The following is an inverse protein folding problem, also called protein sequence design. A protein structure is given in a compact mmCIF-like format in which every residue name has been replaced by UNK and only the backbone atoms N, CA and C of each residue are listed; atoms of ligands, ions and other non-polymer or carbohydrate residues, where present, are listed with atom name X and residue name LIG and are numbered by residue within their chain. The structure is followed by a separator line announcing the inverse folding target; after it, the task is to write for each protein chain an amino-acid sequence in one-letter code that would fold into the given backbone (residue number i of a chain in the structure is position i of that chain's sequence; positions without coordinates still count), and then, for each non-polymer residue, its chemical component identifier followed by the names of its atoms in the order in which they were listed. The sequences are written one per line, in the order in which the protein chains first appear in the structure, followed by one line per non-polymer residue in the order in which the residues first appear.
data_IF_814929468262
#
_entry.id   IF_814929468262
#
_cell.length_a   1.000
_cell.length_b   1.000
_cell.length_c   1.000
_cell.angle_alpha   90.00
_cell.angle_beta   90.00
_cell.angle_gamma   90.00
#
_symmetry.space_group_name_H-M   'P 1'
#
loop_
_entity.id
_entity.type
_entity.pdbx_description
1 polymer ?
#
# COMPACT_ATOMS: atom_id res chain seq x y z
N UNK A 1 -13.64 24.68 15.33
CA UNK A 1 -12.34 24.99 14.97
C UNK A 1 -11.12 25.41 16.02
N UNK A 2 -11.45 26.39 16.03
CA UNK A 2 -10.69 27.44 17.33
C UNK A 2 -10.57 26.44 18.75
N UNK A 3 -11.82 25.95 19.15
CA UNK A 3 -11.72 24.76 20.08
C UNK A 3 -10.89 23.46 20.52
N UNK A 4 -10.79 23.18 18.98
CA UNK A 4 -10.06 22.12 19.40
C UNK A 4 -8.53 21.94 18.21
N UNK A 5 -8.29 23.57 18.29
CA UNK A 5 -6.72 23.40 18.07
C UNK A 5 -6.11 23.89 18.96
N UNK A 6 -7.01 24.23 20.25
CA UNK A 6 -6.32 24.57 21.79
C UNK A 6 -5.87 23.06 21.94
N UNK A 7 -6.50 22.23 21.60
CA UNK A 7 -6.46 20.56 22.14
C UNK A 7 -5.89 19.52 21.62
N UNK A 8 -5.31 19.81 20.82
CA UNK A 8 -4.83 18.69 19.74
C UNK A 8 -3.04 18.92 19.39
N UNK A 9 -2.14 18.44 19.05
CA UNK A 9 -0.88 18.74 19.57
C UNK A 9 0.07 16.95 18.66
N UNK A 10 0.49 17.34 17.71
CA UNK A 10 1.49 16.30 17.12
C UNK A 10 2.70 15.58 18.06
N UNK A 11 2.67 16.08 19.04
CA UNK A 11 3.59 15.61 20.14
C UNK A 11 2.80 15.40 21.33
N UNK A 12 1.20 15.43 21.48
CA UNK A 12 0.46 14.59 22.31
C UNK A 12 0.21 12.96 22.65
N UNK A 13 -0.48 12.99 23.25
CA UNK A 13 -0.86 11.24 23.20
C UNK A 13 -1.67 11.32 22.10
N UNK A 14 -2.51 9.23 21.67
CA UNK A 14 -2.64 9.71 20.32
C UNK A 14 -4.14 9.82 19.53
N UNK A 15 -4.65 10.79 20.81
CA UNK A 15 -6.03 10.86 20.65
C UNK A 15 -5.99 12.91 19.71
N UNK A 16 -5.11 13.15 20.82
CA UNK A 16 -4.16 14.45 20.71
C UNK A 16 -4.00 14.94 18.86
N UNK A 17 -2.50 13.70 18.77
CA UNK A 17 -2.41 13.75 17.64
C UNK A 17 -3.43 13.67 16.63
N UNK A 18 -4.06 12.08 16.23
CA UNK A 18 -5.36 11.96 15.44
C UNK A 18 -5.91 13.68 15.51
N UNK A 19 -6.10 13.72 16.37
CA UNK A 19 -6.98 15.29 16.29
C UNK A 19 -6.10 15.98 15.79
N UNK A 20 -4.77 16.38 15.83
CA UNK A 20 -4.35 17.97 15.17
C UNK A 20 -4.58 17.04 13.31
N UNK A 21 -4.40 16.18 12.80
CA UNK A 21 -4.60 15.66 11.73
C UNK A 21 -6.13 15.72 11.25
N UNK A 22 -6.99 15.73 12.28
CA UNK A 22 -8.51 15.64 11.72
C UNK A 22 -8.81 16.72 11.48
N UNK A 23 -8.15 17.83 12.10
CA UNK A 23 -8.18 19.59 12.11
C UNK A 23 -8.19 19.95 10.85
N UNK A 24 -7.13 19.49 10.58
CA UNK A 24 -6.26 19.77 9.00
C UNK A 24 -7.59 19.78 7.97
N UNK A 25 -7.80 18.26 7.98
CA UNK A 25 -8.43 17.81 7.27
C UNK A 25 -9.84 18.25 7.41
N UNK A 26 -10.36 19.07 8.04
CA UNK A 26 -11.48 19.50 8.25
C UNK A 26 -11.49 20.61 7.83
N UNK A 27 -10.28 21.37 8.28
CA UNK A 27 -10.32 22.84 7.66
C UNK A 27 -10.04 22.68 6.14
N UNK A 28 -9.82 22.10 5.65
CA UNK A 28 -9.07 21.96 4.17
C UNK A 28 -10.71 21.34 3.60
N UNK A 29 -11.66 20.52 4.08
CA UNK A 29 -12.90 20.45 3.91
C UNK A 29 -13.95 21.36 3.34
N UNK A 30 -13.66 21.94 4.73
CA UNK A 30 -14.71 23.48 4.85
C UNK A 30 -13.89 24.38 3.42
N UNK A 31 -12.75 24.71 3.75
CA UNK A 31 -11.88 25.73 2.56
C UNK A 31 -12.09 25.11 0.98
N UNK A 32 -12.85 23.90 0.78
CA UNK A 32 -12.68 23.19 -0.21
C UNK A 32 -11.37 22.82 -1.12
N UNK A 33 -10.57 22.99 -0.29
CA UNK A 33 -9.28 23.05 -1.00
C UNK A 33 -8.34 21.09 -0.61
N UNK A 34 -9.19 20.54 -0.42
CA UNK A 34 -8.92 18.74 0.10
C UNK A 34 -7.85 18.35 -0.66
N UNK A 35 -8.30 18.34 -2.45
CA UNK A 35 -7.88 18.22 -3.54
C UNK A 35 -6.37 18.49 -3.75
N UNK A 36 -6.32 19.88 -3.27
CA UNK A 36 -4.83 20.34 -3.67
C UNK A 36 -4.05 20.38 -2.74
N UNK A 37 -4.64 19.99 -1.27
CA UNK A 37 -3.92 19.72 -0.45
C UNK A 37 -3.29 18.54 -0.13
N UNK A 38 -3.85 17.32 -0.99
CA UNK A 38 -3.91 15.79 -1.52
C UNK A 38 -2.09 15.70 -2.26
N UNK A 39 -2.87 16.56 -3.21
CA UNK A 39 -2.25 16.62 -4.50
C UNK A 39 -0.50 17.17 -3.61
N UNK A 40 -0.81 18.25 -3.43
CA UNK A 40 0.80 19.03 -3.02
C UNK A 40 1.64 18.51 -1.76
N UNK A 41 0.85 17.25 -0.69
CA UNK A 41 1.32 17.02 -0.05
C UNK A 41 2.01 15.52 -0.78
N UNK A 42 2.00 14.93 -1.88
CA UNK A 42 2.31 14.42 -2.57
C UNK A 42 4.06 15.11 -3.50
N UNK A 43 3.96 16.28 -3.51
CA UNK A 43 5.19 16.82 -3.87
C UNK A 43 6.30 17.02 -3.27
N UNK A 44 6.10 17.24 -1.68
CA UNK A 44 6.53 17.47 -0.90
C UNK A 44 7.47 16.59 -0.07
N UNK A 45 8.28 15.30 -0.56
CA UNK A 45 8.79 14.25 -0.12
C UNK A 45 10.26 14.13 -0.06
N UNK A 46 10.86 14.02 0.92
CA UNK A 46 12.07 13.91 0.97
C UNK A 46 12.88 12.95 0.35
N UNK A 47 14.52 13.16 0.20
CA UNK A 47 15.12 12.23 -0.54
C UNK A 47 15.08 10.89 -0.79
N UNK A 48 15.10 10.51 -1.49
CA UNK A 48 15.34 8.66 -1.72
C UNK A 48 15.61 7.79 -0.44
N UNK A 49 16.63 8.48 0.10
CA UNK A 49 17.36 7.48 1.57
C UNK A 49 16.37 8.00 2.98
N UNK A 50 15.91 9.26 2.69
CA UNK A 50 15.07 9.38 3.98
C UNK A 50 13.15 8.69 3.74
N UNK A 51 13.07 8.81 2.75
CA UNK A 51 11.83 7.90 2.52
C UNK A 51 11.98 6.09 2.42
N UNK A 52 12.97 5.57 2.16
CA UNK A 52 13.23 4.15 3.56
C UNK A 52 13.38 4.39 4.97
N UNK A 53 12.91 5.83 5.19
CA UNK A 53 12.63 5.51 6.70
C UNK A 53 11.58 5.98 6.93
N UNK A 54 10.59 6.19 6.65
CA UNK A 54 9.19 6.13 7.34
C UNK A 54 8.31 5.66 7.12
N UNK A 55 7.96 4.75 5.94
CA UNK A 55 7.47 3.16 5.97
C UNK A 55 8.27 2.21 6.28
N UNK A 56 9.63 2.30 7.01
CA UNK A 56 10.43 1.56 7.71
C UNK A 56 10.45 1.94 9.27
N UNK A 57 10.36 2.97 9.86
CA UNK A 57 9.85 3.16 10.98
C UNK A 57 8.54 2.77 11.24
N UNK A 58 7.73 2.75 10.45
CA UNK A 58 5.95 2.23 10.72
C UNK A 58 6.06 0.71 10.10
N UNK A 59 6.68 -0.01 9.78
CA UNK A 59 7.14 -1.69 9.62
C UNK A 59 7.82 -2.14 10.78
N UNK A 60 8.82 -1.22 11.48
CA UNK A 60 9.49 -1.70 12.59
C UNK A 60 9.09 -1.58 13.69
N UNK A 61 7.73 -0.05 14.11
CA UNK A 61 7.46 0.32 15.14
C UNK A 61 5.37 -0.45 15.21
N UNK A 62 5.25 -0.96 14.11
CA UNK A 62 4.07 -1.61 13.72
C UNK A 62 4.04 -3.16 13.09
N UNK A 63 3.15 -4.02 13.37
CA UNK A 63 3.35 -5.72 13.16
C UNK A 63 2.72 -5.38 11.83
N UNK A 64 1.91 -4.68 11.37
CA UNK A 64 0.52 -4.53 10.24
C UNK A 64 1.23 -4.87 9.51
N UNK A 65 1.96 -4.01 8.68
CA UNK A 65 2.46 -4.37 7.36
C UNK A 65 3.75 -5.43 7.15
N UNK A 66 4.44 -5.99 8.39
CA UNK A 66 5.45 -7.03 8.30
C UNK A 66 4.37 -8.08 8.40
N UNK A 67 2.93 -8.32 9.17
CA UNK A 67 2.15 -9.48 8.70
C UNK A 67 1.32 -9.29 7.29
N UNK A 68 1.21 -8.43 7.08
CA UNK A 68 0.39 -8.60 5.83
C UNK A 68 1.39 -9.39 4.17
N UNK A 69 2.27 -8.77 4.67
CA UNK A 69 3.65 -9.11 3.41
C UNK A 69 4.00 -10.52 4.04
N UNK A 70 4.19 -10.77 5.24
CA UNK A 70 4.68 -11.93 5.45
C UNK A 70 3.64 -13.11 5.35
N UNK A 71 2.46 -13.03 5.72
CA UNK A 71 1.36 -13.50 5.16
C UNK A 71 1.33 -13.74 3.99
N UNK A 72 1.31 -12.98 2.68
CA UNK A 72 1.19 -13.13 1.38
C UNK A 72 1.98 -13.62 1.22
N UNK A 73 3.51 -13.36 1.28
CA UNK A 73 4.89 -14.41 0.77
C UNK A 73 4.34 -15.83 1.37
N UNK A 74 4.19 -16.31 2.54
CA UNK A 74 3.65 -17.58 2.89
C UNK A 74 3.18 -18.36 2.20
N UNK A 75 1.89 -17.84 1.89
CA UNK A 75 0.56 -17.60 1.03
C UNK A 75 0.91 -18.30 -0.44
N UNK A 76 1.90 -17.51 -0.98
CA UNK A 76 2.24 -17.18 -2.74
C UNK A 76 2.67 -18.55 -2.44
N UNK A 77 4.36 -18.74 -1.71
CA UNK A 77 5.31 -19.46 -1.64
C UNK A 77 4.12 -21.20 -1.47
N UNK A 78 3.55 -21.47 -0.18
CA UNK A 78 2.75 -22.36 -0.20
C UNK A 78 2.51 -23.06 -1.54
N UNK A 79 1.37 -22.15 -2.31
CA UNK A 79 0.72 -22.55 -3.61
C UNK A 79 2.05 -22.47 -4.78
N UNK A 80 3.29 -22.20 -4.56
CA UNK A 80 3.79 -22.19 -5.74
C UNK A 80 5.34 -23.10 -5.48
N UNK A 81 5.07 -23.99 -4.48
CA UNK A 81 6.14 -24.71 -3.56
C UNK A 81 6.66 -25.81 -4.67
N UNK A 82 6.13 -26.49 -5.44
CA UNK A 82 6.36 -27.50 -6.62
C UNK A 82 6.47 -26.86 -8.23
N UNK A 83 6.61 -25.53 -8.46
CA UNK A 83 6.82 -24.96 -9.48
C UNK A 83 7.87 -24.66 -10.14
N UNK A 84 8.52 -25.01 -11.19
CA UNK A 84 9.96 -24.56 -11.45
C UNK A 84 10.30 -23.07 -11.89
N UNK A 85 8.78 -22.30 -12.71
CA UNK A 85 8.58 -21.59 -13.32
C UNK A 85 7.98 -20.58 -12.63
N UNK A 86 8.03 -19.57 -11.40
CA UNK A 86 7.31 -18.45 -10.95
C UNK A 86 6.97 -17.35 -11.28
N UNK A 87 5.88 -17.12 -11.89
CA UNK A 87 5.83 -15.46 -12.32
C UNK A 87 4.95 -14.91 -11.58
N UNK A 88 4.94 -13.73 -10.83
CA UNK A 88 4.56 -12.68 -9.63
C UNK A 88 4.20 -11.45 -10.32
N UNK A 89 3.16 -11.07 -10.47
CA UNK A 89 2.59 -10.41 -10.98
C UNK A 89 2.17 -9.26 -9.57
N UNK A 90 3.02 -7.71 -9.35
CA UNK A 90 2.58 -7.07 -7.98
C UNK A 90 2.09 -6.09 -8.38
N UNK A 91 0.72 -5.82 -7.89
CA UNK A 91 0.21 -4.21 -7.78
C UNK A 91 0.05 -3.05 -7.26
N UNK A 92 1.43 -2.62 -7.44
CA UNK A 92 1.73 -1.42 -6.33
C UNK A 92 2.79 -2.18 -5.38
N UNK A 93 3.98 -2.26 -6.66
CA UNK A 93 5.64 -2.82 -6.27
C UNK A 93 6.18 -1.90 -4.97
N UNK A 94 5.67 -0.77 -5.59
CA UNK A 94 6.81 0.78 -4.28
C UNK A 94 8.05 0.60 -4.71
N UNK A 95 8.40 -0.19 -3.54
CA UNK A 95 9.98 -0.22 -3.49
C UNK A 95 10.74 -1.80 -3.44
N UNK A 96 10.12 -2.92 -4.12
CA UNK A 96 9.99 -4.27 -3.86
C UNK A 96 10.25 -4.83 -2.50
N UNK A 97 10.39 -4.27 -1.53
CA UNK A 97 11.04 -4.73 -0.29
C UNK A 97 10.09 -6.13 0.20
N UNK A 98 9.24 -6.38 0.17
CA UNK A 98 8.36 -8.05 -0.33
C UNK A 98 8.93 -8.70 -0.63
N UNK A 99 9.13 -8.36 -1.69
CA UNK A 99 9.80 -9.44 -2.99
C UNK A 99 11.55 -9.87 -2.19
N UNK A 100 12.11 -8.78 -1.76
CA UNK A 100 13.33 -9.32 -0.97
C UNK A 100 13.47 -10.19 -0.34
N UNK A 101 12.60 -9.94 0.42
CA UNK A 101 12.06 -10.92 1.94
C UNK A 101 11.82 -12.15 1.62
N UNK A 102 10.76 -11.95 -0.09
CA UNK A 102 10.40 -13.43 -0.48
C UNK A 102 11.41 -14.49 -0.91
N UNK A 103 12.56 -14.03 -1.34
CA UNK A 103 13.92 -14.77 -2.03
C UNK A 103 14.81 -14.94 -1.08
N UNK A 104 15.05 -14.16 -0.34
CA UNK A 104 15.74 -14.20 1.08
C UNK A 104 15.21 -15.21 1.91
N UNK A 105 13.65 -15.85 2.14
CA UNK A 105 12.68 -16.67 2.59
C UNK A 105 12.73 -18.20 2.04
N UNK A 106 12.70 -17.89 0.86
CA UNK A 106 13.23 -19.44 0.09
C UNK A 106 14.50 -19.39 0.01
N UNK A 107 15.70 -19.01 -0.09
CA UNK A 107 16.98 -18.97 0.08
C UNK A 107 17.32 -19.88 1.65
N UNK A 108 16.68 -19.34 2.51
CA UNK A 108 16.76 -20.04 3.69
C UNK A 108 16.11 -21.16 4.33
N UNK A 109 14.79 -21.42 3.26
CA UNK A 109 14.15 -22.70 3.27
C UNK A 109 14.99 -23.97 2.97
N UNK A 110 15.95 -23.46 1.85
CA UNK A 110 16.92 -24.35 1.26
C UNK A 110 16.05 -25.37 0.23
N UNK A 111 16.74 -26.67 -0.77
CA UNK A 111 15.93 -26.87 -1.69
C UNK A 111 16.07 -26.66 -2.93
N UNK A 112 15.50 -26.74 -4.32
CA UNK A 112 15.79 -26.69 -5.38
C UNK A 112 14.79 -25.10 -5.68
N UNK A 113 15.55 -24.14 -5.58
CA UNK A 113 15.17 -22.92 -6.20
C UNK A 113 14.52 -22.90 -7.66
N UNK A 114 13.58 -22.32 -7.38
CA UNK A 114 12.82 -21.89 -8.61
C UNK A 114 13.06 -21.07 -9.36
N UNK A 115 12.90 -20.50 -10.69
CA UNK A 115 12.92 -19.15 -11.70
C UNK A 115 12.11 -18.44 -11.17
N UNK A 116 11.79 -17.14 -11.24
CA UNK A 116 11.25 -16.03 -10.53
C UNK A 116 11.31 -14.79 -11.22
N UNK A 117 9.92 -14.77 -12.04
CA UNK A 117 9.62 -13.39 -12.42
C UNK A 117 8.67 -12.66 -12.14
N UNK A 118 9.15 -11.02 -11.75
CA UNK A 118 8.28 -10.24 -11.10
C UNK A 118 7.81 -9.58 -12.29
N UNK A 119 6.90 -9.11 -12.44
CA UNK A 119 5.94 -7.42 -12.87
C UNK A 119 5.64 -7.39 -11.93
N UNK A 120 6.58 -5.70 -11.71
CA UNK A 120 6.02 -4.38 -10.96
C UNK A 120 5.12 -3.58 -11.60
N UNK A 121 4.01 -3.27 -11.30
CA UNK A 121 2.90 -2.95 -11.73
C UNK A 121 3.09 -1.13 -10.75
N UNK A 122 3.17 0.09 -10.95
CA UNK A 122 3.79 1.64 -10.27
C UNK A 122 3.49 2.49 -11.33
N UNK A 123 2.85 3.28 -10.99
CA UNK A 123 2.73 4.57 -11.82
C UNK A 123 3.87 5.25 -11.40
N UNK A 124 4.13 6.49 -12.33
CA UNK A 124 4.73 7.43 -12.64
C UNK A 124 4.86 8.48 -11.41
N UNK A 125 3.86 8.75 -11.10
CA UNK A 125 3.52 9.78 -10.10
C UNK A 125 3.95 9.31 -8.64
N UNK A 126 4.39 7.94 -8.57
CA UNK A 126 4.98 7.26 -7.39
C UNK A 126 6.27 7.30 -7.68
N UNK A 127 7.11 7.36 -8.58
CA UNK A 127 8.23 7.71 -9.03
C UNK A 127 9.13 8.54 -8.19
N UNK A 128 8.20 9.47 -7.26
CA UNK A 128 8.78 10.71 -6.78
C UNK A 128 9.06 9.73 -4.85
N UNK A 129 8.37 9.17 -4.67
CA UNK A 129 8.35 8.88 -3.17
C UNK A 129 8.88 7.00 -3.38
N UNK A 130 8.99 6.78 -4.68
CA UNK A 130 10.19 5.58 -4.77
C UNK A 130 11.51 5.96 -4.90
N UNK A 131 12.07 7.41 -5.23
CA UNK A 131 13.23 7.55 -5.14
C UNK A 131 13.62 7.37 -6.74
N UNK A 132 12.94 7.32 -7.43
CA UNK A 132 13.11 6.93 -8.99
C UNK A 132 12.18 6.29 -10.05
N UNK A 133 12.56 6.09 -11.45
CA UNK A 133 11.70 4.48 -11.90
C UNK A 133 11.88 3.30 -11.52
N UNK A 134 11.14 2.40 -11.65
CA UNK A 134 11.00 1.12 -11.53
C UNK A 134 12.00 0.47 -11.73
N UNK A 135 13.01 1.17 -13.22
CA UNK A 135 14.23 0.75 -13.04
C UNK A 135 15.32 0.83 -12.15
N UNK A 136 15.10 0.92 -10.68
CA UNK A 136 16.06 1.20 -9.69
C UNK A 136 15.35 0.10 -8.88
N UNK A 137 14.04 -0.17 -9.04
CA UNK A 137 13.62 -1.05 -8.28
C UNK A 137 13.86 -2.87 -8.64
N UNK A 138 13.48 -2.67 -10.23
CA UNK A 138 14.21 -3.88 -10.60
C UNK A 138 15.78 -4.58 -10.50
N UNK A 139 16.71 -3.02 -10.49
CA UNK A 139 18.24 -3.54 -10.33
C UNK A 139 18.33 -3.81 -8.91
N UNK A 140 17.28 -3.55 -7.90
CA UNK A 140 17.74 -3.53 -5.86
C UNK A 140 17.30 -5.27 -6.31
N UNK A 141 16.03 -5.89 -7.14
CA UNK A 141 15.46 -6.93 -7.49
C UNK A 141 16.60 -8.21 -7.65
N UNK A 142 17.11 -7.76 -8.69
CA UNK A 142 18.11 -8.26 -9.42
C UNK A 142 19.27 -8.77 -8.69
N UNK A 143 19.74 -7.47 -7.63
CA UNK A 143 20.72 -7.75 -7.05
C UNK A 143 20.50 -8.93 -5.79
N UNK A 144 19.48 -8.77 -5.25
CA UNK A 144 18.75 -9.64 -4.04
C UNK A 144 18.85 -11.18 -4.96
N UNK A 145 18.11 -11.00 -5.62
CA UNK A 145 17.85 -12.92 -6.32
C UNK A 145 19.79 -12.96 -6.95
N UNK A 146 20.52 -12.69 -7.24
CA UNK A 146 21.39 -13.23 -7.40
C UNK A 146 22.56 -13.30 -5.84
N UNK A 147 22.52 -12.15 -4.97
CA UNK A 147 23.01 -12.49 -4.01
C UNK A 147 21.87 -14.13 -2.69
N UNK A 148 20.54 -14.19 -3.32
CA UNK A 148 20.01 -15.53 -2.79
C UNK A 148 20.39 -16.78 -4.05
N UNK A 149 21.17 -16.93 -5.13
CA UNK A 149 21.50 -17.85 -6.37
C UNK A 149 19.98 -18.24 -7.02
N UNK A 150 19.45 -17.09 -7.29
CA UNK A 150 18.01 -17.27 -7.97
C UNK A 150 18.20 -16.70 -9.18
N UNK A 151 17.34 -17.67 -10.18
CA UNK A 151 17.30 -16.90 -11.90
C UNK A 151 15.90 -16.21 -11.88
N UNK A 152 16.53 -14.98 -12.00
CA UNK A 152 15.07 -13.75 -11.89
C UNK A 152 15.19 -12.88 -13.09
N UNK A 153 13.89 -12.68 -13.55
CA UNK A 153 13.66 -11.65 -14.31
C UNK A 153 12.73 -10.61 -13.74
N UNK A 154 13.31 -8.80 -14.32
CA UNK A 154 12.00 -7.99 -13.37
C UNK A 154 11.43 -7.21 -15.20
N UNK A 155 9.92 -7.54 -15.19
CA UNK A 155 9.50 -6.76 -16.04
C UNK A 155 8.58 -5.58 -15.44
N UNK A 156 8.84 -4.05 -15.83
CA UNK A 156 8.52 -3.30 -15.76
C UNK A 156 7.13 -2.58 -16.07
N UNK A 157 6.21 -2.59 -15.24
CA UNK A 157 4.81 -1.77 -15.84
C UNK A 157 4.59 -0.19 -15.43
N UNK A 158 5.19 0.41 -15.68
CA UNK A 158 4.93 2.05 -15.51
C UNK A 158 4.02 2.69 -15.99
N UNK A 159 2.77 2.42 -15.28
CA UNK A 159 1.37 2.83 -15.28
C UNK A 159 0.41 1.91 -14.17
N UNK A 160 -0.79 3.22 -14.48
CA UNK A 160 -1.24 2.76 -13.19
C UNK A 160 -2.45 1.72 -12.94
N UNK A 161 -2.54 0.72 -12.22
CA UNK A 161 -3.47 -0.68 -12.41
C UNK A 161 -4.57 -0.66 -12.78
N UNK A 162 -5.49 0.35 -12.88
CA UNK A 162 -6.62 1.33 -13.59
C UNK A 162 -6.46 1.16 -15.33
N UNK A 163 -4.72 1.13 -16.18
CA UNK A 163 -4.34 1.39 -17.07
C UNK A 163 -4.07 0.33 -17.63
N UNK A 164 -3.47 -0.77 -16.73
CA UNK A 164 -3.41 -2.21 -17.07
C UNK A 164 -3.98 -3.01 -18.29
N UNK A 165 -3.34 -3.25 -19.01
CA UNK A 165 -4.20 -4.54 -20.06
C UNK A 165 -2.92 -5.99 -20.25
N UNK A 166 -3.80 -6.65 -21.00
CA UNK A 166 -3.32 -7.98 -20.47
C UNK A 166 -1.61 -7.98 -21.58
N UNK A 167 -1.45 -7.15 -22.29
CA UNK A 167 -0.08 -6.94 -22.99
C UNK A 167 0.86 -6.38 -22.27
N UNK A 168 0.95 -6.15 -21.05
CA UNK A 168 1.72 -5.25 -20.25
C UNK A 168 1.98 -6.34 -19.41
N UNK A 169 1.51 -6.95 -19.01
CA UNK A 169 1.85 -7.93 -17.91
C UNK A 169 3.64 -9.06 -18.42
N UNK A 170 3.83 -9.21 -19.43
CA UNK A 170 4.61 -9.47 -20.18
C UNK A 170 5.01 -11.03 -19.96
N UNK A 171 3.52 -12.01 -19.79
CA UNK A 171 3.52 -13.10 -19.57
C UNK A 171 4.41 -13.89 -20.60
N UNK A 172 5.23 -15.17 -19.99
CA UNK A 172 5.40 -16.42 -20.60
C UNK A 172 4.96 -17.89 -20.67
N UNK A 173 4.95 -18.45 -21.17
CA UNK A 173 4.03 -19.73 -22.03
C UNK A 173 4.94 -20.56 -20.46
N UNK A 174 3.98 -21.27 -19.83
CA UNK A 174 4.50 -22.30 -18.85
C UNK A 174 5.31 -21.75 -17.12
N UNK A 175 4.46 -20.54 -17.12
CA UNK A 175 4.78 -19.79 -15.25
C UNK A 175 3.60 -20.30 -14.82
N UNK A 176 3.52 -20.54 -13.84
CA UNK A 176 2.55 -20.58 -12.63
C UNK A 176 2.48 -19.17 -12.19
N UNK A 177 1.38 -18.39 -12.37
CA UNK A 177 1.05 -17.23 -12.10
C UNK A 177 0.39 -16.76 -10.32
N UNK A 178 1.37 -15.79 -9.64
CA UNK A 178 0.95 -15.51 -8.24
C UNK A 178 0.52 -13.78 -8.66
N UNK A 179 -0.77 -13.19 -8.39
CA UNK A 179 -0.75 -12.18 -8.45
C UNK A 179 -0.59 -11.56 -6.84
N UNK A 180 -0.46 -10.70 -6.70
CA UNK A 180 -0.74 -9.47 -5.10
C UNK A 180 -0.97 -8.45 -5.65
N UNK A 181 -2.09 -8.23 -4.74
CA UNK A 181 -2.66 -6.79 -4.31
C UNK A 181 -2.15 -6.04 -3.03
N UNK A 182 -1.10 -5.18 -2.53
CA UNK A 182 -0.89 -4.59 -1.58
C UNK A 182 -1.94 -3.52 -1.72
N UNK A 183 -2.78 -3.32 -0.68
CA UNK A 183 -3.22 -1.78 -0.35
C UNK A 183 -3.34 -1.00 -1.33
N UNK A 184 -4.39 -1.58 -3.05
CA UNK A 184 -3.94 -0.37 -4.07
C UNK A 184 -5.78 -0.78 -4.53
N UNK A 185 -6.39 -1.93 -4.49
CA UNK A 185 -7.40 -2.03 -4.69
C UNK A 185 -8.49 -1.14 -4.28
N UNK A 186 -8.35 -0.67 -3.03
CA UNK A 186 -9.20 0.25 -2.63
C UNK A 186 -9.47 2.15 -3.52
N UNK A 187 -8.30 1.93 -3.72
CA UNK A 187 -7.92 3.37 -4.61
C UNK A 187 -8.27 3.32 -5.68
N UNK A 188 -8.75 2.20 -6.16
CA UNK A 188 -9.55 2.03 -7.36
C UNK A 188 -11.31 2.77 -7.38
N UNK A 189 -11.68 3.36 -7.77
CA UNK A 189 -13.21 3.77 -8.04
C UNK A 189 -14.31 2.61 -8.45
N UNK A 190 -15.09 2.01 -7.83
CA UNK A 190 -15.68 1.16 -7.78
C UNK A 190 -17.29 1.79 -8.27
N UNK A 191 -18.19 1.21 -8.93
CA UNK A 191 -18.92 1.60 -9.83
C UNK A 191 -20.41 2.61 -9.25
N UNK A 192 -20.33 3.11 -7.90
CA UNK A 192 -21.23 4.08 -6.84
C UNK A 192 -20.14 5.41 -7.60
N UNK A 193 -18.90 5.21 -8.07
CA UNK A 193 -17.82 6.49 -8.24
C UNK A 193 -18.15 6.96 -9.95
N UNK A 194 -17.55 5.67 -10.63
CA UNK A 194 -16.83 5.43 -12.12
C UNK A 194 -18.08 4.43 -12.82
N UNK A 195 -18.54 5.06 -13.95
CA UNK A 195 -19.34 3.97 -14.74
C UNK A 195 -18.36 2.91 -15.39
N UNK A 196 -16.96 3.45 -15.53
CA UNK A 196 -15.84 2.57 -15.95
C UNK A 196 -15.66 1.25 -15.49
N UNK A 197 -16.05 1.42 -14.02
CA UNK A 197 -15.54 0.00 -13.40
C UNK A 197 -14.31 -0.51 -13.29
N UNK A 198 -13.27 0.37 -13.28
CA UNK A 198 -11.73 -0.26 -13.11
C UNK A 198 -11.45 -1.12 -12.42
N UNK A 199 -11.89 -1.71 -11.25
CA UNK A 199 -11.74 -2.42 -10.39
C UNK A 199 -11.82 -3.56 -11.01
N UNK A 200 -13.09 -3.96 -11.17
CA UNK A 200 -13.80 -5.04 -11.84
C UNK A 200 -13.37 -5.31 -13.58
N UNK A 201 -12.70 -4.49 -13.78
CA UNK A 201 -12.09 -4.67 -15.13
C UNK A 201 -10.58 -5.38 -14.75
N UNK A 202 -9.86 -4.71 -14.18
CA UNK A 202 -8.96 -5.58 -13.40
C UNK A 202 -9.23 -6.80 -12.58
N UNK A 203 -10.03 -7.25 -12.41
CA UNK A 203 -10.13 -8.85 -11.58
C UNK A 203 -10.39 -9.60 -12.97
N UNK A 204 -11.24 -9.25 -13.50
CA UNK A 204 -11.61 -9.62 -14.42
C UNK A 204 -10.27 -10.44 -15.33
N UNK A 205 -9.62 -9.49 -15.54
CA UNK A 205 -8.30 -9.32 -16.31
C UNK A 205 -7.36 -10.29 -15.71
N UNK A 206 -6.99 -10.10 -14.21
CA UNK A 206 -6.48 -11.07 -13.75
C UNK A 206 -6.81 -12.46 -13.49
N UNK A 207 -8.42 -13.26 -13.67
CA UNK A 207 -9.29 -13.86 -13.62
C UNK A 207 -8.75 -14.97 -14.81
N UNK A 208 -9.08 -13.79 -16.11
CA UNK A 208 -8.36 -14.41 -16.90
C UNK A 208 -6.85 -15.11 -17.41
N UNK A 209 -5.95 -14.80 -15.97
CA UNK A 209 -4.49 -14.78 -16.46
C UNK A 209 -4.29 -16.40 -15.76
N UNK A 210 -5.31 -17.09 -15.29
CA UNK A 210 -6.11 -18.47 -14.53
C UNK A 210 -4.65 -18.20 -13.35
N UNK A 211 -4.58 -17.74 -12.21
CA UNK A 211 -3.41 -17.61 -11.39
C UNK A 211 -3.45 -18.99 -10.10
N UNK A 212 -2.72 -19.16 -9.98
CA UNK A 212 -2.85 -20.30 -8.78
C UNK A 212 -3.07 -19.80 -7.40
N UNK A 213 -3.00 -18.18 -7.63
CA UNK A 213 -2.91 -17.80 -6.39
C UNK A 213 -2.91 -16.27 -6.42
N UNK A 214 -4.33 -15.65 -5.82
CA UNK A 214 -4.57 -13.98 -5.73
C UNK A 214 -4.30 -13.88 -4.02
N UNK A 215 -3.29 -12.56 -4.13
CA UNK A 215 -3.53 -12.41 -2.54
C UNK A 215 -3.86 -10.65 -2.23
N UNK A 216 -4.87 -10.95 -1.70
CA UNK A 216 -5.34 -9.60 -1.43
C UNK A 216 -4.94 -9.05 0.06
N UNK A 217 -4.34 -7.93 0.18
CA UNK A 217 -3.97 -7.04 1.87
C UNK A 217 -4.69 -5.88 1.39
N UNK A 218 -5.91 -5.41 2.34
CA UNK A 218 -6.53 -4.32 2.65
C UNK A 218 -6.60 -4.08 4.10
N UNK A 219 -7.22 -2.81 3.92
CA UNK A 219 -7.75 -2.11 5.53
C UNK A 219 -9.14 -2.12 5.78
N UNK A 220 -9.18 -3.01 6.79
CA UNK A 220 -10.45 -3.42 7.85
C UNK A 220 -11.52 -2.48 8.12
N UNK A 221 -12.07 -1.45 7.27
CA UNK A 221 -12.85 -0.19 7.77
C UNK A 221 -14.00 0.26 6.49
N UNK A 222 -15.01 0.94 7.12
CA UNK A 222 -16.04 1.05 6.46
C UNK A 222 -16.49 2.44 6.27
N UNK A 223 -15.14 3.15 4.61
CA UNK A 223 -15.19 4.74 4.93
C UNK A 223 -15.71 4.58 3.65
N UNK A 224 -15.50 3.95 2.38
CA UNK A 224 -16.27 3.46 1.15
C UNK A 224 -17.63 4.50 1.09
N UNK A 225 -19.02 3.85 1.39
CA UNK A 225 -19.94 4.16 0.85
C UNK A 225 -21.12 5.01 1.60
N UNK A 226 -21.02 4.42 2.77
CA UNK A 226 -21.68 5.17 4.35
C UNK A 226 -21.74 6.73 3.64
N UNK A 227 -22.64 7.80 3.99
CA UNK A 227 -22.69 9.35 4.24
C UNK A 227 -21.32 9.21 4.92
N UNK A 228 -20.95 11.35 5.05
CA UNK A 228 -19.90 11.67 5.73
C UNK A 228 -19.95 11.74 7.52
N UNK A 229 -21.11 12.11 8.05
CA UNK A 229 -20.35 11.42 9.89
C UNK A 229 -20.53 10.52 9.69
N UNK A 230 -21.03 9.27 9.59
CA UNK A 230 -20.58 7.69 9.32
C UNK A 230 -19.33 7.82 9.04
N UNK A 231 -18.98 7.62 8.34
CA UNK A 231 -17.48 7.47 7.64
C UNK A 231 -16.74 8.77 8.24
N UNK A 232 -16.86 9.18 9.50
CA UNK A 232 -16.00 10.22 10.12
C UNK A 232 -15.44 9.59 11.50
N UNK A 233 -16.93 8.92 12.02
CA UNK A 233 -16.60 8.03 13.07
C UNK A 233 -16.05 6.83 12.51
N UNK A 234 -16.41 6.15 11.56
CA UNK A 234 -15.36 4.90 11.17
C UNK A 234 -14.01 4.82 11.25
N UNK A 235 -13.70 6.24 10.47
CA UNK A 235 -11.99 6.69 10.04
C UNK A 235 -11.58 7.48 11.86
N UNK A 236 -12.48 7.98 12.66
CA UNK A 236 -12.17 7.78 14.10
C UNK A 236 -11.52 6.85 14.37
N UNK A 237 -12.45 6.43 14.52
CA UNK A 237 -11.96 4.66 15.31
C UNK A 237 -10.53 3.91 15.08
N UNK A 238 -10.69 4.00 13.45
CA UNK A 238 -9.92 3.07 13.36
C UNK A 238 -8.40 3.47 12.99
N UNK A 239 -8.48 4.76 12.86
CA UNK A 239 -7.25 5.69 12.90
C UNK A 239 -6.76 5.75 14.14
N UNK A 240 -7.64 5.92 15.44
CA UNK A 240 -7.21 5.98 17.10
C UNK A 240 -6.63 4.64 17.36
N UNK A 241 -6.92 3.13 16.74
CA UNK A 241 -6.44 2.26 16.94
C UNK A 241 -5.15 2.19 16.73
N UNK A 242 -4.86 2.79 15.51
CA UNK A 242 -4.00 2.89 14.52
C UNK A 242 -2.69 3.63 15.98
N UNK A 243 -2.82 5.05 15.83
CA UNK A 243 -2.20 5.99 16.55
C UNK A 243 -2.10 5.52 17.97
N UNK A 244 -2.73 4.79 18.59
CA UNK A 244 -2.60 4.33 20.00
C UNK A 244 -1.12 2.85 19.85
N UNK A 245 -1.56 2.32 18.47
CA UNK A 245 -0.30 1.33 18.28
C UNK A 245 1.05 1.93 18.19
N UNK A 246 1.22 2.90 17.17
CA UNK A 246 2.19 3.68 17.01
C UNK A 246 2.43 4.09 18.24
N UNK A 247 1.81 4.22 19.66
CA UNK A 247 2.59 5.09 20.66
C UNK A 247 3.21 4.09 21.36
N UNK A 248 2.16 2.81 21.76
CA UNK A 248 2.88 1.47 22.04
C UNK A 248 4.06 1.05 21.76
N UNK A 249 4.26 1.03 19.91
CA UNK A 249 5.44 0.35 19.71
C UNK A 249 6.92 1.25 19.64
N UNK A 250 6.52 2.55 19.57
CA UNK A 250 7.18 3.98 20.09
C UNK A 250 7.60 3.64 21.38
N UNK A 251 7.24 3.71 22.14
CA UNK A 251 7.25 3.38 23.57
C UNK A 251 8.45 2.36 23.91
N UNK A 252 8.52 1.48 23.05
CA UNK A 252 9.50 -0.05 23.12
C UNK A 252 10.74 0.21 22.65
N UNK A 253 10.61 1.20 21.49
CA UNK A 253 11.73 1.61 20.69
C UNK A 253 12.46 2.49 21.22
N UNK A 254 13.19 2.53 21.92
CA UNK A 254 14.60 3.24 22.70
C UNK A 254 15.03 4.24 22.06
N UNK A 255 15.62 3.82 20.68
CA UNK A 255 16.20 4.88 19.93
C UNK A 255 14.97 6.00 18.52
N UNK A 256 13.78 5.71 19.26
CA UNK A 256 13.41 6.48 17.67
C UNK A 256 13.03 7.83 18.34
N UNK A 257 13.57 8.69 17.95
CA UNK A 257 13.45 10.55 17.93
C UNK A 257 11.94 10.37 17.69
N UNK A 258 11.01 11.29 18.62
CA UNK A 258 9.86 11.69 18.18
C UNK A 258 9.96 12.70 17.00
N UNK A 259 10.84 13.16 16.49
CA UNK A 259 10.80 13.76 14.88
C UNK A 259 10.27 12.45 13.74
N UNK A 260 11.18 11.76 14.26
CA UNK A 260 11.08 10.44 12.76
C UNK A 260 9.75 9.88 13.13
N UNK A 261 9.39 9.70 14.03
CA UNK A 261 7.57 9.35 14.53
C UNK A 261 6.57 10.00 13.85
N UNK A 262 6.62 11.25 14.15
CA UNK A 262 5.61 12.63 13.76
C UNK A 262 5.98 12.63 11.85
N UNK A 263 7.58 12.49 10.96
CA UNK A 263 7.48 12.73 10.11
C UNK A 263 6.57 11.34 9.31
N UNK A 264 6.91 9.86 9.88
CA UNK A 264 6.07 8.49 9.47
C UNK A 264 4.58 8.82 9.92
N UNK A 265 4.36 9.43 10.71
CA UNK A 265 2.67 9.62 10.80
C UNK A 265 2.48 10.94 9.72
N UNK A 266 2.75 11.98 9.54
CA UNK A 266 2.69 12.75 8.61
C UNK A 266 2.67 12.29 6.86
N UNK A 267 3.69 11.77 6.70
CA UNK A 267 3.95 10.94 5.40
C UNK A 267 3.13 10.17 5.04
N UNK A 268 2.77 9.32 5.92
CA UNK A 268 2.19 7.72 5.52
C UNK A 268 0.81 7.77 6.16
N UNK A 269 0.62 8.31 7.03
CA UNK A 269 -0.86 7.97 7.64
C UNK A 269 -2.14 9.33 7.23
N UNK A 270 -0.99 10.46 7.68
CA UNK A 270 -1.59 11.81 7.85
C UNK A 270 -2.81 12.41 6.46
N UNK A 271 -1.81 11.91 5.27
CA UNK A 271 -2.26 11.72 3.61
C UNK A 271 -3.61 11.62 3.52
N UNK A 272 -3.92 10.12 4.54
CA UNK A 272 -4.75 9.45 3.80
C UNK A 272 -6.19 9.59 4.79
N UNK A 273 -5.84 10.18 6.36
CA UNK A 273 -7.24 11.16 6.61
C UNK A 273 -7.33 12.12 5.68
N UNK A 274 -6.22 12.94 5.72
CA UNK A 274 -6.89 13.80 4.47
C UNK A 274 -7.70 14.01 3.82
N UNK A 275 -7.44 13.09 2.66
CA UNK A 275 -8.42 12.68 1.45
C UNK A 275 -9.55 11.87 2.15
N UNK A 276 -9.47 11.20 3.09
CA UNK A 276 -10.75 10.85 3.78
C UNK A 276 -12.07 11.71 3.81
N UNK A 277 -11.31 13.02 4.41
CA UNK A 277 -12.06 13.84 5.06
C UNK A 277 -12.25 14.68 4.13
N UNK A 278 -11.42 15.49 3.29
CA UNK A 278 -11.61 16.80 2.58
C UNK A 278 -12.20 16.51 1.00
N UNK A 279 -11.66 15.26 0.31
CA UNK A 279 -12.01 14.94 -0.73
C UNK A 279 -13.31 14.23 -0.77
N UNK A 280 -14.27 14.80 -2.22
CA UNK A 280 -15.52 13.68 -2.34
C UNK A 280 -15.64 13.18 -3.85
N UNK A 281 -16.20 12.25 -4.30
CA UNK A 281 -16.15 11.81 -6.10
C UNK A 281 -15.13 11.21 -5.93
N UNK A 282 -14.82 11.49 -7.21
CA UNK A 282 -13.21 11.05 -7.94
C UNK A 282 -12.41 11.61 -7.14
N UNK A 283 -11.58 13.03 -6.46
CA UNK A 283 -11.05 13.21 -5.45
C UNK A 283 -10.39 12.83 -4.55
N UNK A 284 -11.74 11.81 -3.77
CA UNK A 284 -11.57 10.84 -2.74
C UNK A 284 -11.12 9.50 -3.21
N UNK A 285 -9.92 9.03 -2.97
CA UNK A 285 -9.29 7.49 -3.18
C UNK A 285 -9.32 6.92 -1.94
N UNK A 286 -9.24 7.06 -0.97
CA UNK A 286 -9.09 6.23 0.05
C UNK A 286 -10.16 5.50 0.74
N UNK A 287 -10.92 4.73 -0.06
CA UNK A 287 -12.13 3.99 0.16
C UNK A 287 -12.08 2.25 0.89
N UNK A 288 -11.59 2.26 2.08
CA UNK A 288 -11.79 0.90 2.47
C UNK A 288 -12.92 0.38 2.40
N UNK A 289 -13.02 -0.67 2.67
CA UNK A 289 -14.32 -1.67 2.67
C UNK A 289 -13.87 -3.17 3.71
N UNK A 290 -14.94 -4.05 4.41
CA UNK A 290 -15.07 -4.76 5.01
C UNK A 290 -14.44 -5.99 3.75
N UNK A 291 -13.87 -6.78 4.83
CA UNK A 291 -13.39 -8.36 3.99
C UNK A 291 -15.23 -9.04 3.09
N UNK A 292 -16.18 -8.65 4.08
CA UNK A 292 -17.38 -9.15 3.72
C UNK A 292 -17.60 -8.78 2.25
N UNK A 293 -17.09 -7.40 2.30
CA UNK A 293 -17.56 -6.82 0.64
C UNK A 293 -16.12 -6.96 -0.56
N UNK A 294 -14.99 -7.31 -0.26
CA UNK A 294 -14.23 -8.06 -0.59
C UNK A 294 -14.19 -9.47 -1.45
N UNK A 295 -14.67 -10.34 -0.64
CA UNK A 295 -15.13 -11.62 -1.02
C UNK A 295 -16.44 -11.50 -2.27
N UNK A 296 -17.55 -10.56 -2.10
CA UNK A 296 -18.39 -10.20 -3.01
C UNK A 296 -17.63 -10.11 -4.63
N UNK A 297 -16.93 -9.34 -4.60
CA UNK A 297 -16.34 -8.76 -5.94
C UNK A 297 -15.12 -9.48 -6.38
N UNK A 298 -14.84 -11.04 -5.60
CA UNK A 298 -14.36 -11.81 -6.14
C UNK A 298 -14.86 -13.37 -6.87
N UNK A 299 -16.16 -13.35 -6.52
CA UNK A 299 -16.90 -14.16 -7.62
C UNK A 299 -17.36 -13.80 -8.75
#
# INVERSE_FOLDING_TARGET
MEELDKKVSVLGGPIERLGAYLLEGLKARLESSGSLIYRKLKCVEPTSNELMSYMSILYQICPYWKFAYESANVTIWEAMRNEPRIHIIDFQIAQGTQWVFFMEGLKARGGQLPSIRITGVDDSQSAHARGGGLDLVGRKLVKAAESCGIQFEFHKSAMSGHEVQYENLGLHHGEAIAVNFPYVLHHMPDESVSVENHRDRLLRLVKSLSPKVVTLVEQESNTNTSPFVPRFREMLDYYLAMFESIDAGSSQESSLDSKKRISAEQNCVARDIVNMIACEGLDRVERHELLGKWRMSSD
#
